data_IF_934118313622
#
_entry.id   IF_934118313622
#
_cell.length_a   1.000
_cell.length_b   1.000
_cell.length_c   1.000
_cell.angle_alpha   90.00
_cell.angle_beta   90.00
_cell.angle_gamma   90.00
#
_symmetry.space_group_name_H-M   'P 1'
#
loop_
_entity.id
_entity.type
_entity.pdbx_description
1 polymer ?
#
# COMPACT_ATOMS: atom_id res chain seq x y z
N UNK A 1 -6.34 14.70 -9.38
CA UNK A 1 -5.67 13.59 -9.80
C UNK A 1 -6.00 12.73 -9.21
N UNK A 2 -5.93 11.35 -10.06
CA UNK A 2 -6.30 9.99 -9.37
C UNK A 2 -5.04 9.66 -8.13
N UNK A 3 -5.93 9.67 -7.27
CA UNK A 3 -5.00 9.10 -5.83
C UNK A 3 -4.25 8.24 -6.61
N UNK A 4 -2.91 8.08 -5.82
CA UNK A 4 -1.83 7.15 -6.75
C UNK A 4 -1.16 6.15 -5.12
N UNK A 5 -0.83 5.07 -5.12
CA UNK A 5 -0.49 4.36 -4.00
C UNK A 5 0.64 3.57 -4.15
N UNK A 6 1.32 3.01 -3.51
CA UNK A 6 2.60 1.26 -3.60
C UNK A 6 2.25 0.71 -2.37
N UNK A 7 2.19 -0.71 -2.55
CA UNK A 7 1.44 -1.29 -1.23
C UNK A 7 3.04 -2.36 -0.73
N UNK A 8 3.69 -1.93 -0.04
CA UNK A 8 4.88 -2.89 0.43
C UNK A 8 4.56 -3.86 0.84
N UNK A 9 3.20 -4.28 0.71
CA UNK A 9 2.42 -6.20 1.29
C UNK A 9 2.68 -6.89 -0.41
N UNK A 10 2.72 -6.08 -1.16
CA UNK A 10 2.72 -6.94 -2.29
C UNK A 10 3.87 -7.88 -2.57
N UNK A 11 4.83 -7.10 -2.01
CA UNK A 11 6.26 -7.53 -2.24
C UNK A 11 7.08 -8.61 -0.97
N UNK A 12 6.54 -9.94 -1.23
CA UNK A 12 7.41 -10.28 0.04
C UNK A 12 8.73 -10.48 0.48
N UNK A 13 9.48 -9.47 0.93
CA UNK A 13 10.53 -9.18 1.45
C UNK A 13 10.26 -9.42 2.93
N UNK A 14 11.70 -10.10 3.25
CA UNK A 14 12.23 -10.18 4.68
C UNK A 14 11.19 -9.45 5.89
N UNK A 15 11.60 -8.33 5.61
CA UNK A 15 10.92 -7.32 6.53
C UNK A 15 9.39 -7.68 6.86
N UNK A 16 8.63 -7.90 5.97
CA UNK A 16 7.18 -8.18 6.58
C UNK A 16 6.40 -6.53 6.75
N UNK A 17 6.79 -5.94 5.78
CA UNK A 17 6.21 -4.50 6.04
C UNK A 17 4.63 -4.63 5.47
N UNK A 18 3.89 -4.30 6.51
CA UNK A 18 2.47 -3.82 6.72
C UNK A 18 1.59 -2.38 5.83
N UNK A 19 3.00 -1.72 5.13
CA UNK A 19 3.39 -0.38 4.96
C UNK A 19 2.16 0.04 3.49
N UNK A 20 1.24 0.85 3.46
CA UNK A 20 0.70 1.36 2.29
C UNK A 20 0.83 2.34 2.03
N UNK A 21 1.61 3.34 1.01
CA UNK A 21 2.03 4.84 1.15
C UNK A 21 1.07 4.97 -0.04
N UNK A 22 0.39 6.28 0.22
CA UNK A 22 -0.56 7.05 -1.16
C UNK A 22 -0.30 8.77 -1.00
N UNK A 23 0.13 9.09 -2.23
CA UNK A 23 0.23 10.67 -2.69
C UNK A 23 -0.75 10.89 -4.06
N UNK A 24 -1.35 12.64 -3.94
CA UNK A 24 -2.00 12.94 -5.28
C UNK A 24 -0.56 12.66 -6.13
N UNK A 25 0.41 12.83 -6.02
CA UNK A 25 1.51 12.91 -6.87
C UNK A 25 2.59 12.14 -6.73
N UNK A 26 2.95 11.14 -7.87
CA UNK A 26 3.58 10.02 -8.50
C UNK A 26 5.17 10.69 -7.66
N UNK A 27 5.57 11.84 -8.26
CA UNK A 27 7.30 12.49 -7.21
C UNK A 27 7.28 12.37 -5.77
N UNK A 28 6.16 12.65 -5.40
CA UNK A 28 6.10 12.64 -4.24
C UNK A 28 6.31 11.41 -3.52
N UNK A 29 5.18 10.42 -4.35
CA UNK A 29 5.13 9.25 -3.67
C UNK A 29 6.31 8.44 -3.70
N UNK A 30 6.50 8.40 -4.72
CA UNK A 30 8.62 7.53 -5.04
C UNK A 30 9.28 8.48 -4.04
N UNK A 31 9.50 9.55 -3.84
CA UNK A 31 10.66 10.01 -3.04
C UNK A 31 10.37 9.29 -1.02
N UNK A 32 8.77 9.34 -0.54
CA UNK A 32 8.44 8.45 0.04
C UNK A 32 8.71 7.37 0.19
N UNK A 33 8.79 6.35 -0.75
CA UNK A 33 8.70 4.98 -0.77
C UNK A 33 9.72 4.69 -1.11
N UNK A 34 11.17 5.42 -1.45
CA UNK A 34 12.11 5.33 -1.46
C UNK A 34 13.03 5.39 -0.85
N UNK A 35 12.40 6.40 0.01
CA UNK A 35 13.14 6.63 2.20
C UNK A 35 12.68 5.23 2.86
N UNK A 36 11.50 4.60 2.82
CA UNK A 36 10.78 3.19 3.17
C UNK A 36 11.59 2.29 2.77
N UNK A 37 11.99 2.08 1.76
CA UNK A 37 12.86 1.14 0.94
C UNK A 37 14.34 1.34 1.07
N UNK A 38 15.24 2.43 2.06
CA UNK A 38 16.20 2.60 2.11
C UNK A 38 16.72 2.11 3.94
N UNK A 39 15.42 2.83 4.63
CA UNK A 39 15.27 2.87 5.86
C UNK A 39 15.05 1.58 6.55
N UNK A 40 14.04 1.07 5.69
CA UNK A 40 13.49 -0.13 6.35
C UNK A 40 14.33 -1.33 5.52
N UNK A 41 13.92 -1.64 4.45
CA UNK A 41 14.62 -2.91 3.88
C UNK A 41 15.93 -2.76 3.46
N UNK A 42 17.03 -1.79 3.67
CA UNK A 42 18.21 -1.76 3.73
C UNK A 42 18.79 -1.46 2.56
N UNK A 43 17.71 -1.38 1.40
CA UNK A 43 18.40 -1.39 0.19
C UNK A 43 18.80 0.34 -0.32
N UNK A 44 19.87 0.07 -1.18
CA UNK A 44 20.68 1.39 -1.37
C UNK A 44 19.88 2.14 -2.49
N UNK A 45 20.17 3.32 -2.45
CA UNK A 45 19.40 4.25 -3.23
C UNK A 45 19.79 4.65 -4.56
N UNK A 46 19.72 3.64 -4.95
CA UNK A 46 20.09 3.49 -6.88
C UNK A 46 19.05 3.95 -7.66
N UNK A 47 19.29 4.65 -9.27
CA UNK A 47 18.52 4.83 -10.10
C UNK A 47 17.31 3.46 -10.49
N UNK A 48 17.93 2.61 -10.29
CA UNK A 48 17.46 1.09 -10.93
C UNK A 48 16.42 0.86 -9.51
N UNK A 49 16.75 0.88 -8.17
CA UNK A 49 15.37 1.00 -7.45
C UNK A 49 14.39 2.02 -7.34
N UNK A 50 14.55 3.29 -7.84
CA UNK A 50 13.55 4.24 -8.19
C UNK A 50 13.01 3.78 -9.32
N UNK A 51 13.36 3.11 -10.65
CA UNK A 51 12.65 2.62 -11.49
C UNK A 51 11.92 1.55 -11.10
N UNK A 52 12.48 0.85 -10.60
CA UNK A 52 11.49 -0.67 -10.15
C UNK A 52 10.49 -0.21 -9.23
N UNK A 53 10.00 0.69 -7.85
CA UNK A 53 9.46 1.65 -7.29
C UNK A 53 8.68 2.26 -8.44
N UNK A 54 8.41 3.17 -9.32
CA UNK A 54 7.63 3.46 -10.26
C UNK A 54 7.21 2.68 -11.01
N UNK A 55 7.69 0.97 -11.10
CA UNK A 55 6.46 0.17 -11.76
C UNK A 55 5.55 -0.32 -10.96
N UNK A 56 6.07 0.30 -9.09
CA UNK A 56 4.59 -0.39 -8.74
C UNK A 56 3.57 0.57 -8.15
N UNK A 57 3.72 1.52 -9.13
CA UNK A 57 2.76 2.50 -8.28
C UNK A 57 1.22 2.29 -9.48
N UNK A 58 0.23 2.00 -8.21
CA UNK A 58 -1.18 1.77 -8.92
C UNK A 58 -1.41 3.13 -8.21
N UNK A 59 -2.88 2.98 -9.41
CA UNK A 59 -4.31 4.09 -9.70
C UNK A 59 -5.09 3.81 -8.36
N UNK A 60 -5.60 4.73 -7.52
CA UNK A 60 -6.88 4.38 -6.82
C UNK A 60 -6.62 4.49 -4.52
N UNK A 61 -6.65 3.83 -4.27
CA UNK A 61 -6.49 3.90 -2.77
C UNK A 61 -5.85 2.15 -2.53
N UNK A 62 -5.16 1.93 -1.61
CA UNK A 62 -4.67 0.35 -1.40
C UNK A 62 -5.81 -0.17 -0.68
N UNK A 63 -6.03 -1.86 -0.67
CA UNK A 63 -7.48 -2.55 -0.26
C UNK A 63 -6.92 -2.38 1.13
N UNK A 64 -8.15 -1.62 2.10
CA UNK A 64 -8.02 -2.01 3.48
C UNK A 64 -8.35 -3.06 3.98
N UNK A 65 -8.66 -4.19 3.86
CA UNK A 65 -8.90 -5.08 3.97
C UNK A 65 -8.88 -6.63 3.22
N UNK A 66 -7.94 -7.27 2.85
CA UNK A 66 -8.06 -8.56 2.34
C UNK A 66 -9.21 -9.19 2.90
N UNK A 67 -10.24 -9.04 2.41
CA UNK A 67 -11.17 -9.70 3.09
C UNK A 67 -10.96 -11.28 2.30
N UNK A 68 -11.25 -12.19 3.10
CA UNK A 68 -11.30 -13.65 2.50
C UNK A 68 -12.51 -13.68 1.55
N UNK A 69 -12.55 -14.11 -0.20
CA UNK A 69 -13.92 -13.92 -0.37
C UNK A 69 -14.74 -14.69 0.47
N UNK A 70 -16.03 -14.40 0.65
CA UNK A 70 -16.70 -14.95 1.60
C UNK A 70 -17.36 -14.59 2.70
N UNK A 71 -16.88 -13.42 3.60
CA UNK A 71 -18.03 -12.87 4.61
C UNK A 71 -18.86 -12.32 4.05
N UNK A 72 -19.77 -12.71 3.78
CA UNK A 72 -21.04 -12.13 3.85
C UNK A 72 -21.32 -11.41 5.23
N UNK A 73 -21.25 -9.19 5.02
CA UNK A 73 -21.48 -8.47 6.09
C UNK A 73 -22.94 -9.66 7.11
N UNK A 74 -22.65 -10.11 8.04
CA UNK A 74 -23.68 -10.46 8.81
C UNK A 74 -24.25 -8.80 9.32
N UNK A 75 -25.39 -8.35 8.73
CA UNK A 75 -26.09 -7.90 9.84
C UNK A 75 -26.73 -8.61 10.75
N UNK A 76 -26.30 -8.23 12.34
CA UNK A 76 -26.89 -8.94 13.25
C UNK A 76 -28.50 -8.55 13.08
N UNK A 77 -29.34 -9.84 12.83
CA UNK A 77 -30.63 -9.77 12.73
C UNK A 77 -30.42 -9.45 14.66
N UNK A 78 -31.27 -8.41 15.16
CA UNK A 78 -31.84 -8.03 16.21
C UNK A 78 -31.74 -7.20 17.26
N UNK A 79 -31.01 -6.12 17.12
CA UNK A 79 -30.69 -4.82 18.09
C UNK A 79 -31.61 -3.62 17.56
N UNK A 80 -33.17 -3.74 18.24
CA UNK A 80 -34.07 -2.23 18.21
C UNK A 80 -33.09 -1.66 19.16
N UNK A 81 -33.72 0.26 19.08
CA UNK A 81 -35.22 0.03 19.95
C UNK A 81 -35.78 1.49 18.70
N UNK A 82 -37.15 2.04 18.58
CA UNK A 82 -38.28 1.99 19.83
C UNK A 82 -39.67 1.38 19.45
#
# INVERSE_FOLDING_TARGET
MTRKYIDCREFPSDAKCSVAISADNEDELLEVAVQHAVSVHQHADSPELRSAIRGMIHEGTPPEHIMPPGTTTGVPDGIRPH
#
